data_IF_524266933061
#
_entry.id   IF_524266933061
#
_cell.length_a   1.000
_cell.length_b   1.000
_cell.length_c   1.000
_cell.angle_alpha   90.00
_cell.angle_beta   90.00
_cell.angle_gamma   90.00
#
_symmetry.space_group_name_H-M   'P 1'
#
loop_
_entity.id
_entity.type
_entity.pdbx_description
1 polymer ?
#
# COMPACT_ATOMS: atom_id res chain seq x y z
N UNK A 1 -0.11 40.29 -41.63
CA UNK A 1 1.15 39.07 -40.99
C UNK A 1 1.07 38.36 -39.96
N UNK A 2 0.44 37.46 -39.36
CA UNK A 2 -0.25 36.58 -38.07
C UNK A 2 0.68 35.80 -37.98
N UNK A 3 1.86 35.61 -37.09
CA UNK A 3 2.87 34.77 -36.84
C UNK A 3 2.77 34.51 -35.49
N UNK A 4 2.14 35.16 -34.47
CA UNK A 4 3.13 34.38 -33.32
C UNK A 4 1.94 34.56 -31.98
N UNK A 5 0.58 33.36 -32.71
CA UNK A 5 0.26 32.38 -31.65
C UNK A 5 0.52 31.04 -31.28
N UNK A 6 1.22 30.43 -32.32
CA UNK A 6 1.22 29.27 -32.71
C UNK A 6 2.63 28.79 -31.68
N UNK A 7 3.49 28.84 -31.41
CA UNK A 7 4.42 28.60 -30.91
C UNK A 7 4.28 28.60 -28.88
N UNK A 8 3.55 29.34 -28.36
CA UNK A 8 3.36 28.75 -27.01
C UNK A 8 2.26 27.72 -26.85
N UNK A 9 1.62 27.47 -27.87
CA UNK A 9 0.74 26.21 -27.28
C UNK A 9 1.70 24.98 -27.39
N UNK A 10 2.94 24.96 -27.93
CA UNK A 10 3.26 23.62 -28.27
C UNK A 10 3.94 23.04 -26.83
N UNK A 11 4.41 24.17 -25.98
CA UNK A 11 5.72 24.43 -25.09
C UNK A 11 4.35 23.73 -23.70
N UNK A 12 3.35 24.45 -23.55
CA UNK A 12 2.29 24.03 -22.66
C UNK A 12 1.55 22.51 -22.75
N UNK A 13 1.64 22.11 -23.68
CA UNK A 13 1.17 20.69 -24.33
C UNK A 13 2.06 19.31 -23.90
N UNK A 14 3.31 20.01 -24.11
CA UNK A 14 4.54 19.15 -23.93
C UNK A 14 5.26 19.36 -22.14
N UNK A 15 4.84 20.36 -21.50
CA UNK A 15 4.53 20.31 -20.03
C UNK A 15 3.60 19.35 -19.14
N UNK A 16 2.38 19.77 -20.16
CA UNK A 16 1.40 18.76 -19.41
C UNK A 16 1.79 17.48 -19.71
N UNK A 17 1.96 16.57 -20.85
CA UNK A 17 2.39 15.09 -21.06
C UNK A 17 3.26 15.36 -20.00
N UNK A 18 4.51 15.77 -19.32
CA UNK A 18 5.42 15.30 -18.68
C UNK A 18 4.92 15.11 -17.17
N UNK A 19 4.16 16.43 -17.02
CA UNK A 19 3.14 16.56 -15.55
C UNK A 19 2.35 14.87 -15.18
N UNK A 20 1.74 14.64 -16.70
CA UNK A 20 0.68 13.42 -16.36
C UNK A 20 1.56 11.96 -16.32
N UNK A 21 2.98 12.20 -16.72
CA UNK A 21 3.44 10.84 -16.94
C UNK A 21 4.25 10.49 -14.98
N UNK A 22 4.47 11.93 -15.03
CA UNK A 22 5.05 11.43 -13.50
C UNK A 22 4.04 11.61 -12.11
N UNK A 23 2.96 11.92 -12.64
CA UNK A 23 2.31 11.94 -11.73
C UNK A 23 1.45 10.67 -11.64
N UNK A 24 1.68 9.53 -12.84
CA UNK A 24 1.23 7.86 -12.72
C UNK A 24 2.31 7.42 -12.15
N UNK A 25 3.38 7.43 -11.97
CA UNK A 25 4.37 6.64 -11.14
C UNK A 25 4.57 6.95 -9.39
N UNK A 26 3.99 8.30 -9.27
CA UNK A 26 4.25 8.36 -8.30
C UNK A 26 2.76 7.91 -7.34
N UNK A 27 1.94 7.90 -7.93
CA UNK A 27 0.66 7.15 -7.45
C UNK A 27 1.09 5.35 -7.18
N UNK A 28 1.85 4.79 -7.36
CA UNK A 28 2.61 3.69 -7.02
C UNK A 28 2.77 3.44 -6.08
N UNK A 29 3.91 4.44 -5.53
CA UNK A 29 4.31 4.13 -4.23
C UNK A 29 3.84 4.99 -2.86
N UNK A 30 2.59 5.77 -3.38
CA UNK A 30 1.73 6.18 -1.93
C UNK A 30 1.11 5.39 -1.22
N UNK A 31 1.01 4.11 -1.50
CA UNK A 31 -0.15 2.99 -1.21
C UNK A 31 0.44 2.25 0.17
N UNK A 32 0.23 2.81 1.18
CA UNK A 32 0.15 2.32 2.34
C UNK A 32 1.75 1.58 2.84
N UNK A 33 2.30 2.52 3.64
CA UNK A 33 2.83 2.43 4.73
C UNK A 33 2.72 1.07 5.36
N UNK A 34 3.78 0.16 5.68
CA UNK A 34 3.64 -1.02 6.34
C UNK A 34 2.07 -1.25 7.53
N UNK A 35 1.37 -1.64 7.50
CA UNK A 35 -0.06 -1.10 8.24
C UNK A 35 0.63 -2.22 9.13
N UNK A 36 0.48 -1.46 10.56
CA UNK A 36 1.00 -1.89 11.59
C UNK A 36 -0.79 -2.67 11.70
N UNK A 37 -0.64 -3.68 12.13
CA UNK A 37 -1.97 -4.73 12.16
C UNK A 37 -1.81 -5.28 13.53
N UNK A 38 -2.93 -6.06 14.14
CA UNK A 38 -2.54 -7.15 15.19
C UNK A 38 -3.63 -8.66 14.55
N UNK A 39 -2.35 -9.44 14.85
CA UNK A 39 -2.84 -10.89 14.10
C UNK A 39 -2.91 -11.84 15.00
N UNK A 40 -3.80 -12.79 15.23
CA UNK A 40 -4.53 -13.80 15.76
C UNK A 40 -3.24 -14.99 16.18
N UNK A 41 -2.35 -14.92 17.18
CA UNK A 41 -1.38 -16.31 16.99
C UNK A 41 -1.96 -16.79 18.27
N UNK A 42 -1.98 -18.74 18.01
CA UNK A 42 -1.54 -19.02 18.46
C UNK A 42 -0.51 -19.99 18.94
N UNK A 43 -0.15 -20.29 20.46
CA UNK A 43 0.82 -20.90 20.83
C UNK A 43 0.83 -22.34 21.02
N UNK A 44 2.01 -22.92 21.05
CA UNK A 44 2.08 -24.22 21.24
C UNK A 44 1.66 -24.67 22.56
N UNK A 45 1.31 -24.00 23.53
CA UNK A 45 0.57 -23.79 24.83
C UNK A 45 -0.70 -24.15 25.14
N UNK A 46 -1.50 -24.15 23.97
CA UNK A 46 -2.56 -23.80 23.98
C UNK A 46 -3.30 -21.89 23.80
N UNK A 47 -2.72 -21.22 24.24
CA UNK A 47 -2.85 -19.85 24.13
C UNK A 47 -3.14 -19.11 22.73
N UNK A 48 -3.90 -18.35 22.74
CA UNK A 48 -4.13 -17.57 22.08
C UNK A 48 -4.58 -15.98 21.92
N UNK A 49 -3.54 -15.12 21.71
CA UNK A 49 -3.37 -13.89 21.55
C UNK A 49 -3.15 -12.93 20.43
N UNK A 50 -3.70 -11.92 20.54
CA UNK A 50 -3.54 -10.87 19.16
C UNK A 50 -2.23 -10.24 19.56
N UNK A 51 -0.90 -10.15 18.48
CA UNK A 51 -0.11 -9.81 18.81
C UNK A 51 0.08 -8.60 18.11
N UNK A 52 1.39 -7.41 17.61
CA UNK A 52 0.95 -7.06 16.73
C UNK A 52 2.24 -7.36 15.72
N UNK A 53 1.55 -7.06 14.44
CA UNK A 53 2.39 -7.65 13.35
C UNK A 53 2.35 -6.40 12.47
N UNK A 54 3.23 -7.04 11.31
CA UNK A 54 3.00 -6.19 10.00
C UNK A 54 2.52 -6.86 8.97
N UNK A 55 1.41 -6.17 8.24
CA UNK A 55 0.77 -6.68 7.30
C UNK A 55 1.75 -6.84 5.64
N UNK A 56 2.41 -8.24 5.61
CA UNK A 56 3.08 -7.88 4.08
C UNK A 56 2.11 -7.83 2.73
N UNK A 57 1.74 -8.73 3.12
CA UNK A 57 0.38 -9.20 1.61
C UNK A 57 -1.25 -9.80 1.92
N UNK A 58 -2.50 -9.48 1.31
CA UNK A 58 -3.44 -9.62 1.00
C UNK A 58 -3.20 -10.64 -0.08
N UNK A 59 -3.90 -12.09 0.00
CA UNK A 59 -4.02 -13.08 -1.19
C UNK A 59 -5.45 -12.96 -1.58
N UNK A 60 -6.12 -13.68 -2.81
CA UNK A 60 -7.26 -12.85 -3.62
C UNK A 60 -7.85 -13.92 -2.75
N UNK A 61 -7.24 -14.97 -2.06
CA UNK A 61 -7.98 -16.43 -1.47
C UNK A 61 -8.62 -15.77 0.04
N UNK A 62 -8.33 -15.04 0.71
CA UNK A 62 -8.52 -13.87 1.45
C UNK A 62 -7.47 -14.70 2.78
N UNK A 63 -6.31 -15.17 2.56
CA UNK A 63 -5.35 -15.22 3.58
C UNK A 63 -4.19 -13.84 3.57
N UNK A 64 -4.12 -14.00 4.50
CA UNK A 64 -2.89 -12.82 4.87
C UNK A 64 -1.59 -13.47 5.39
N UNK A 65 -0.46 -12.59 4.70
CA UNK A 65 0.87 -12.88 5.20
C UNK A 65 1.42 -11.70 6.13
N UNK A 66 1.46 -11.87 7.12
CA UNK A 66 1.97 -10.99 8.28
C UNK A 66 2.96 -11.29 8.80
N UNK A 67 4.05 -10.59 9.10
CA UNK A 67 5.07 -10.58 9.69
C UNK A 67 5.15 -10.27 11.25
N UNK A 68 5.51 -11.19 12.60
CA UNK A 68 5.32 -10.79 13.77
C UNK A 68 7.06 -10.43 14.01
N UNK A 69 7.60 -10.75 15.00
CA UNK A 69 8.59 -10.10 15.43
C UNK A 69 9.95 -11.43 15.36
N UNK A 70 9.00 -12.60 15.64
CA UNK A 70 9.73 -13.89 15.36
C UNK A 70 9.76 -14.22 13.99
N UNK A 71 8.69 -13.94 12.88
CA UNK A 71 9.17 -14.60 11.81
C UNK A 71 7.70 -14.37 11.06
N UNK A 72 7.63 -14.71 9.83
CA UNK A 72 6.75 -14.32 8.58
C UNK A 72 5.21 -15.60 9.16
N UNK A 73 4.21 -15.53 9.16
CA UNK A 73 3.12 -16.00 9.15
C UNK A 73 1.98 -16.50 8.18
N UNK A 74 1.12 -16.96 8.04
CA UNK A 74 0.15 -17.15 6.94
C UNK A 74 -0.98 -17.34 8.09
N UNK A 75 -1.91 -16.32 7.55
CA UNK A 75 -3.17 -15.71 8.46
C UNK A 75 -4.65 -15.56 7.63
N UNK A 76 -5.62 -15.92 8.42
CA UNK A 76 -6.94 -15.96 7.85
C UNK A 76 -7.22 -14.72 8.03
N UNK A 77 -7.63 -13.63 7.05
CA UNK A 77 -7.95 -12.08 6.96
C UNK A 77 -9.19 -11.76 8.48
N UNK A 78 -9.88 -13.03 8.57
CA UNK A 78 -10.77 -12.99 10.23
C UNK A 78 -9.67 -12.55 11.17
N UNK A 79 -8.62 -13.07 11.21
CA UNK A 79 -7.60 -13.06 12.40
C UNK A 79 -6.79 -12.04 11.85
N UNK A 80 -6.93 -10.82 11.36
CA UNK A 80 -6.47 -9.72 11.10
C UNK A 80 -7.39 -8.18 11.69
N UNK A 81 -6.70 -7.78 12.32
CA UNK A 81 -6.81 -6.69 12.99
C UNK A 81 -6.58 -5.22 12.57
N UNK A 82 -6.73 -3.96 11.97
CA UNK A 82 -6.02 -2.95 11.88
C UNK A 82 -5.71 -2.01 12.92
N UNK A 83 -4.63 -1.54 13.79
CA UNK A 83 -4.93 -1.03 14.53
C UNK A 83 -4.79 0.31 14.45
N UNK A 84 -5.27 1.44 15.67
CA UNK A 84 -5.39 2.48 15.30
C UNK A 84 -6.30 3.16 14.16
N UNK A 85 -7.47 2.73 14.25
CA UNK A 85 -8.58 3.65 13.38
C UNK A 85 -9.49 4.43 14.47
N UNK A 86 -8.79 5.41 15.09
CA UNK A 86 -9.98 6.34 16.31
C UNK A 86 -9.79 7.36 15.71
#
# INVERSE_FOLDING_TARGET
MMKDKCSKLETENSELRRQLTEHCWKSKENSSKDKEIEAFWRFEDGREEWLPAKLIRKYANGECSVQYSDGVSRVRSSWVREVGQM
#
